data_IF_762665612870
#
_entry.id   IF_762665612870
#
_cell.length_a   1.000
_cell.length_b   1.000
_cell.length_c   1.000
_cell.angle_alpha   90.00
_cell.angle_beta   90.00
_cell.angle_gamma   90.00
#
_symmetry.space_group_name_H-M   'P 1'
#
loop_
_entity.id
_entity.type
_entity.pdbx_description
1 polymer ?
#
# COMPACT_ATOMS: atom_id res chain seq x y z
N UNK A 1 -3.51 -29.39 9.55
CA UNK A 1 -3.50 -28.53 8.83
C UNK A 1 -3.05 -27.26 8.73
N UNK A 2 -2.15 -26.83 8.21
CA UNK A 2 -1.22 -25.57 7.80
C UNK A 2 -1.70 -24.67 6.93
N UNK A 3 -2.15 -23.59 8.09
CA UNK A 3 -2.41 -22.21 7.15
C UNK A 3 -1.36 -21.78 5.74
N UNK A 4 -1.95 -21.57 4.91
CA UNK A 4 -1.12 -21.35 3.80
C UNK A 4 -0.70 -19.49 4.14
N UNK A 5 -0.79 -18.79 5.11
CA UNK A 5 -0.58 -17.58 5.84
C UNK A 5 0.69 -17.20 5.18
N UNK A 6 1.52 -17.90 5.19
CA UNK A 6 3.03 -17.65 5.51
C UNK A 6 3.92 -17.90 3.92
N UNK A 7 2.95 -17.38 3.26
CA UNK A 7 3.77 -17.32 1.45
C UNK A 7 4.30 -15.85 1.75
N UNK A 8 5.73 -15.70 2.30
CA UNK A 8 6.42 -14.15 2.12
C UNK A 8 7.57 -14.47 1.17
N UNK A 9 6.96 -13.82 -0.47
CA UNK A 9 8.12 -13.57 -1.10
C UNK A 9 9.22 -12.81 -1.03
N UNK A 10 9.96 -13.73 -0.18
CA UNK A 10 11.20 -12.73 0.05
C UNK A 10 12.62 -12.28 -1.45
N UNK A 11 12.80 -11.84 -1.58
CA UNK A 11 14.13 -10.95 -2.58
C UNK A 11 12.76 -11.29 -4.14
N UNK A 12 12.13 -10.87 -4.43
CA UNK A 12 11.32 -10.68 -5.43
C UNK A 12 11.78 -9.18 -5.54
N UNK A 13 11.34 -8.82 -7.30
CA UNK A 13 11.20 -6.97 -7.89
C UNK A 13 10.10 -6.64 -7.21
N UNK A 14 8.93 -7.28 -6.72
CA UNK A 14 8.16 -6.96 -6.32
C UNK A 14 8.44 -6.37 -4.26
N UNK A 15 9.18 -6.28 -4.02
CA UNK A 15 9.59 -6.05 -2.62
C UNK A 15 10.05 -5.16 -2.54
N UNK A 16 9.75 -3.51 -2.17
CA UNK A 16 10.71 -2.50 -1.57
C UNK A 16 11.14 -2.46 -0.11
N UNK A 17 11.56 -1.38 0.08
CA UNK A 17 12.48 -1.16 1.41
C UNK A 17 11.26 -1.07 2.15
N UNK A 18 11.39 -1.31 3.61
CA UNK A 18 10.56 -1.59 4.35
C UNK A 18 11.24 -0.12 5.94
N UNK A 19 10.29 0.35 6.37
CA UNK A 19 10.92 1.18 7.54
C UNK A 19 9.43 0.37 8.35
N UNK A 20 10.13 0.24 9.39
CA UNK A 20 9.18 -0.04 10.99
C UNK A 20 9.27 -1.64 10.54
N UNK A 21 7.97 -2.22 11.60
CA UNK A 21 8.23 -3.46 11.88
C UNK A 21 7.10 -4.20 11.20
N UNK A 22 6.09 -3.31 9.81
CA UNK A 22 5.53 -4.29 9.06
C UNK A 22 6.57 -4.85 8.24
N UNK A 23 6.58 -5.87 7.53
CA UNK A 23 8.13 -6.09 6.66
C UNK A 23 7.13 -6.34 5.21
N UNK A 24 7.73 -5.96 4.48
CA UNK A 24 7.84 -6.30 3.29
C UNK A 24 7.75 -7.29 2.67
N UNK A 25 7.16 -8.02 1.85
CA UNK A 25 6.34 -9.21 1.28
C UNK A 25 5.34 -10.13 2.23
N UNK A 26 5.24 -9.72 3.27
CA UNK A 26 4.21 -10.43 4.13
C UNK A 26 2.64 -9.80 3.85
N UNK A 27 1.77 -10.71 3.95
CA UNK A 27 0.35 -10.42 3.90
C UNK A 27 0.01 -9.58 4.33
N UNK A 28 -0.85 -8.42 4.01
CA UNK A 28 -1.28 -7.25 4.18
C UNK A 28 -2.44 -7.98 5.64
N UNK A 29 -2.36 -6.96 6.77
CA UNK A 29 -2.47 -7.34 7.58
C UNK A 29 -4.56 -7.44 7.73
N UNK A 30 -5.29 -8.30 8.24
CA UNK A 30 -6.44 -8.33 8.51
C UNK A 30 -7.00 -6.59 9.66
N UNK A 31 -7.40 -5.48 9.16
CA UNK A 31 -7.91 -4.92 9.86
C UNK A 31 -9.81 -4.24 9.61
N UNK A 32 -10.71 -4.17 10.55
CA UNK A 32 -11.65 -3.73 10.43
C UNK A 32 -11.13 -2.43 10.33
N UNK A 33 -12.67 -1.36 9.41
CA UNK A 33 -12.22 0.06 9.09
C UNK A 33 -13.92 0.02 9.64
N UNK A 34 -14.49 1.48 9.74
CA UNK A 34 -15.66 1.72 10.05
C UNK A 34 -17.09 1.28 9.26
N UNK A 35 -16.33 1.34 7.84
CA UNK A 35 -17.26 0.49 6.81
C UNK A 35 -16.87 -0.54 6.01
N UNK A 36 -15.96 -1.78 6.76
CA UNK A 36 -15.49 -2.62 6.40
C UNK A 36 -14.38 -3.30 7.09
N UNK A 37 -13.52 -3.22 5.81
CA UNK A 37 -12.41 -3.77 6.28
C UNK A 37 -11.08 -3.52 5.17
N UNK A 38 -9.81 -3.74 5.84
CA UNK A 38 -8.81 -2.82 4.61
C UNK A 38 -8.41 -4.60 3.46
N UNK A 39 -8.80 -5.47 3.83
CA UNK A 39 -8.84 -6.19 3.05
C UNK A 39 -9.91 -6.18 1.67
N UNK A 40 -11.26 -5.26 2.25
CA UNK A 40 -12.32 -5.01 1.13
C UNK A 40 -11.51 -4.05 0.53
N UNK A 41 -11.12 -2.83 1.12
CA UNK A 41 -10.55 -1.73 0.43
C UNK A 41 -9.55 -2.17 -0.77
N UNK A 42 -8.71 -3.47 -0.59
CA UNK A 42 -7.53 -3.65 -1.07
C UNK A 42 -7.78 -5.08 -2.22
N UNK A 43 -9.17 -5.40 -2.30
CA UNK A 43 -10.00 -6.48 -2.76
C UNK A 43 -9.76 -5.83 -4.21
N UNK A 44 -8.86 -6.34 -5.67
CA UNK A 44 -8.79 -5.50 -7.21
C UNK A 44 -7.63 -5.91 -7.71
N UNK A 45 -7.65 -5.83 -8.97
CA UNK A 45 -6.48 -6.16 -9.77
C UNK A 45 -5.28 -4.80 -9.51
N UNK A 46 -5.43 -3.99 -9.09
CA UNK A 46 -4.19 -3.30 -9.03
C UNK A 46 -3.74 -2.49 -7.59
N UNK A 47 -2.46 -1.90 -7.62
CA UNK A 47 -1.84 -1.55 -6.65
C UNK A 47 -2.47 -0.74 -5.66
N UNK A 48 -2.59 -1.06 -3.94
CA UNK A 48 -2.66 0.01 -3.27
C UNK A 48 -2.19 0.89 -2.55
N UNK A 49 -2.19 2.04 -2.30
CA UNK A 49 -1.40 2.90 -1.74
C UNK A 49 -2.40 3.26 -0.04
N UNK A 50 -2.48 2.91 0.89
CA UNK A 50 -2.83 2.68 2.39
C UNK A 50 -1.73 4.27 2.63
N UNK A 51 -2.67 5.90 2.45
CA UNK A 51 -2.11 6.96 3.49
C UNK A 51 -2.41 6.75 4.96
N UNK A 52 -1.58 6.35 5.83
CA UNK A 52 -1.89 6.42 7.14
C UNK A 52 -1.53 7.88 7.87
N UNK A 53 -2.36 8.57 8.57
CA UNK A 53 -2.39 9.72 9.34
C UNK A 53 -1.31 10.54 8.22
N UNK A 54 -1.33 10.48 7.53
CA UNK A 54 -0.55 11.57 6.09
C UNK A 54 -0.79 12.86 6.15
N UNK A 55 -0.04 13.82 6.35
CA UNK A 55 -0.92 15.54 6.31
C UNK A 55 -0.84 15.46 4.91
N UNK A 56 -2.08 16.46 4.59
CA UNK A 56 -2.44 16.54 3.23
C UNK A 56 -1.99 15.09 2.20
N UNK A 57 -3.03 14.07 2.52
CA UNK A 57 -3.13 13.21 1.84
C UNK A 57 -3.75 13.25 0.43
N UNK A 58 -4.44 14.34 -0.13
CA UNK A 58 -5.05 14.83 -1.25
C UNK A 58 -3.86 14.83 -2.17
N UNK A 59 -2.56 15.96 -1.56
CA UNK A 59 -1.59 16.14 -2.24
C UNK A 59 -0.92 14.61 -2.29
N UNK A 60 -0.64 13.53 -1.46
CA UNK A 60 -0.03 12.37 -2.11
C UNK A 60 -0.90 11.73 -2.95
N UNK A 61 -2.32 12.05 -2.98
CA UNK A 61 -2.65 10.70 -3.83
C UNK A 61 -2.40 11.35 -5.15
N UNK A 62 -3.07 12.32 -4.89
CA UNK A 62 -2.69 12.96 -6.58
C UNK A 62 -1.21 13.38 -7.20
N UNK A 63 -0.33 12.24 -6.82
CA UNK A 63 0.67 11.70 -7.06
C UNK A 63 0.79 10.74 -8.01
N UNK A 64 -0.15 9.75 -7.63
CA UNK A 64 -0.35 8.52 -8.17
C UNK A 64 -1.65 8.62 -8.47
N UNK A 65 -2.53 9.30 -8.86
CA UNK A 65 -3.26 9.01 -9.96
C UNK A 65 -3.36 9.70 -11.12
N UNK A 66 -3.00 10.82 -11.41
CA UNK A 66 -2.44 11.34 -12.45
C UNK A 66 -1.44 10.66 -12.98
N UNK A 67 -0.84 9.73 -12.75
CA UNK A 67 0.25 9.00 -13.02
C UNK A 67 -0.11 7.49 -13.60
N UNK A 68 -1.09 6.44 -12.95
CA UNK A 68 -1.35 5.49 -12.82
C UNK A 68 -2.88 4.89 -13.05
N UNK A 69 -3.62 5.97 -13.66
CA UNK A 69 -4.78 5.40 -13.96
C UNK A 69 -5.71 4.79 -12.90
N UNK A 70 -6.01 3.54 -13.31
CA UNK A 70 -6.84 2.56 -13.05
C UNK A 70 -6.04 1.25 -12.49
N UNK A 71 -4.74 1.71 -12.52
CA UNK A 71 -3.34 0.87 -11.85
C UNK A 71 -3.20 0.98 -10.53
N UNK A 72 -3.16 2.08 -9.81
CA UNK A 72 -3.10 2.30 -8.53
C UNK A 72 -4.25 2.97 -7.95
N UNK A 73 -4.28 2.73 -7.09
CA UNK A 73 -5.89 3.43 -6.10
C UNK A 73 -5.33 3.86 -4.69
N UNK A 74 -5.38 4.78 -4.25
CA UNK A 74 -4.95 5.40 -3.06
C UNK A 74 -6.74 5.59 -2.30
N UNK A 75 -5.71 4.98 -0.83
CA UNK A 75 -6.70 5.19 0.25
C UNK A 75 -6.54 5.70 1.71
N UNK A 76 -6.90 6.70 1.59
CA UNK A 76 -7.05 7.29 3.53
C UNK A 76 -7.22 6.50 4.36
N UNK A 77 -6.47 6.37 5.31
CA UNK A 77 -6.88 5.89 6.30
C UNK A 77 -6.86 6.84 7.17
N UNK A 78 -8.05 6.96 8.13
CA UNK A 78 -8.25 8.14 8.86
C UNK A 78 -7.66 7.62 10.39
N UNK A 79 -7.11 9.16 10.94
CA UNK A 79 -6.48 8.08 12.97
C UNK A 79 -7.28 7.70 13.34
N UNK A 80 -8.91 7.73 13.44
CA UNK A 80 -9.86 7.21 14.35
C UNK A 80 -9.89 5.37 13.95
N UNK A 81 -9.39 5.37 12.76
CA UNK A 81 -8.70 3.69 12.52
C UNK A 81 -8.17 2.87 13.23
N UNK A 82 -8.64 3.24 14.75
CA UNK A 82 -7.07 2.63 15.81
C UNK A 82 -6.71 0.82 15.42
N UNK A 83 -7.63 0.17 14.93
CA UNK A 83 -7.55 -1.28 14.69
C UNK A 83 -6.44 -1.45 13.81
N UNK A 84 -6.78 -0.60 12.28
CA UNK A 84 -6.09 -0.16 11.06
C UNK A 84 -4.29 -0.23 11.47
N UNK A 85 -4.42 1.25 12.42
CA UNK A 85 -3.14 1.66 12.98
C UNK A 85 -2.12 0.88 13.64
N UNK A 86 -2.89 -0.05 14.47
CA UNK A 86 -2.11 -0.95 15.21
C UNK A 86 -2.06 -2.18 14.67
N UNK A 87 -2.98 -3.07 13.80
CA UNK A 87 -2.94 -3.93 12.83
C UNK A 87 -1.74 -3.86 11.36
N UNK A 88 -1.44 -2.41 11.16
CA UNK A 88 0.14 -1.96 10.56
C UNK A 88 1.39 -1.84 11.32
N UNK A 89 0.79 -1.54 12.65
CA UNK A 89 1.93 -1.10 13.34
C UNK A 89 2.82 0.28 12.87
N UNK A 90 1.49 1.33 12.56
CA UNK A 90 1.76 2.37 11.96
C UNK A 90 1.54 3.85 13.46
N UNK A 91 2.54 3.96 13.73
CA UNK A 91 2.21 4.68 15.18
C UNK A 91 2.38 6.62 14.55
N UNK A 92 2.51 6.51 13.46
CA UNK A 92 2.66 7.96 12.45
C UNK A 92 2.45 7.81 10.96
N UNK A 93 2.52 9.23 10.65
CA UNK A 93 2.54 9.48 8.91
C UNK A 93 3.07 8.18 8.38
N UNK A 94 2.46 7.39 7.68
CA UNK A 94 3.34 6.21 7.18
C UNK A 94 2.21 5.55 5.37
N UNK A 95 2.85 5.55 4.63
CA UNK A 95 3.00 5.11 3.17
C UNK A 95 3.00 3.59 3.33
N UNK A 96 1.88 2.72 3.13
CA UNK A 96 1.77 1.05 2.45
C UNK A 96 1.41 0.48 1.51
N UNK A 97 2.19 0.16 0.41
CA UNK A 97 1.54 -0.31 -0.68
C UNK A 97 1.63 -1.76 -0.26
N UNK A 98 0.54 -2.21 -0.87
CA UNK A 98 -0.59 -3.33 -1.14
C UNK A 98 -0.18 -3.53 -2.70
N UNK A 99 -0.08 -5.06 -3.04
CA UNK A 99 -0.33 -5.61 -4.34
C UNK A 99 -1.35 -6.32 -4.61
N UNK A 100 -2.03 -6.36 -6.02
CA UNK A 100 -3.18 -7.32 -6.25
C UNK A 100 -3.38 -8.57 -5.59
N UNK A 101 -2.33 -9.13 -5.31
CA UNK A 101 -2.19 -10.47 -4.03
C UNK A 101 -2.23 -10.31 -3.02
N UNK A 102 -2.76 -9.22 -2.09
CA UNK A 102 -2.70 -8.77 -1.26
C UNK A 102 -1.91 -8.89 -0.01
N UNK A 103 -0.84 -8.51 -0.57
CA UNK A 103 0.62 -8.51 -0.28
C UNK A 103 1.14 -7.39 -0.10
N UNK A 104 1.69 -7.05 1.46
CA UNK A 104 2.96 -5.20 1.63
C UNK A 104 3.68 -5.14 0.67
N UNK A 105 3.61 -4.64 -0.22
CA UNK A 105 5.13 -4.56 -1.64
C UNK A 105 6.08 -3.66 -0.80
N UNK A 106 5.81 -2.14 -0.57
CA UNK A 106 6.64 -1.58 0.17
C UNK A 106 6.32 -1.03 1.92
N UNK A 107 6.91 -0.29 2.42
CA UNK A 107 6.53 1.01 3.32
C UNK A 107 7.67 1.89 3.57
N UNK A 108 6.84 3.05 3.54
CA UNK A 108 7.37 4.19 3.31
C UNK A 108 7.30 5.48 4.01
N UNK A 109 7.71 6.76 3.91
CA UNK A 109 7.38 8.00 5.11
C UNK A 109 6.81 8.57 3.81
N UNK A 110 5.88 9.84 4.72
CA UNK A 110 5.68 10.28 3.44
C UNK A 110 6.05 11.41 2.21
N UNK A 111 7.63 11.65 3.18
CA UNK A 111 8.93 12.72 2.13
C UNK A 111 9.40 11.66 0.74
N UNK A 112 8.84 10.06 1.08
CA UNK A 112 9.15 9.12 0.19
C UNK A 112 8.83 8.55 -0.81
N UNK A 113 7.94 9.23 -0.84
CA UNK A 113 6.67 9.32 -2.56
C UNK A 113 6.97 8.57 -4.08
N UNK A 114 8.43 9.79 -3.86
CA UNK A 114 9.00 9.03 -5.04
C UNK A 114 9.97 8.11 -5.17
N UNK A 115 10.67 7.57 -4.21
CA UNK A 115 10.92 6.29 -4.31
C UNK A 115 9.97 5.07 -4.17
N UNK A 116 8.51 5.23 -3.99
CA UNK A 116 7.23 4.16 -4.23
C UNK A 116 7.27 4.05 -5.70
N UNK A 117 7.50 5.78 -6.27
CA UNK A 117 7.03 5.83 -7.66
C UNK A 117 7.56 5.26 -8.68
N UNK A 118 9.01 5.03 -8.20
CA UNK A 118 10.12 4.93 -8.94
C UNK A 118 9.94 3.08 -8.96
N UNK A 119 9.87 2.39 -7.85
CA UNK A 119 9.37 0.90 -7.83
C UNK A 119 8.24 0.78 -8.40
N UNK A 120 7.11 1.47 -8.42
CA UNK A 120 5.83 1.37 -8.93
C UNK A 120 6.15 1.27 -10.65
N UNK A 121 7.29 1.95 -10.82
CA UNK A 121 7.65 2.27 -12.51
C UNK A 121 8.54 1.38 -12.77
N UNK A 122 8.94 0.48 -12.28
CA UNK A 122 9.84 -0.43 -12.35
C UNK A 122 9.07 -2.16 -12.45
N UNK A 123 7.64 -2.00 -12.00
CA UNK A 123 7.03 -3.42 -11.96
C UNK A 123 5.74 -2.71 -12.59
N UNK A 124 5.04 -1.90 -12.60
CA UNK A 124 3.51 -1.42 -13.75
C UNK A 124 4.67 -0.82 -15.36
N UNK A 125 3.93 -1.53 -16.04
CA UNK A 125 4.11 -1.26 -17.54
C UNK A 125 3.17 -0.30 -17.86
N UNK A 126 4.22 1.01 -18.46
CA UNK A 126 3.03 2.18 -18.58
C UNK A 126 2.51 2.01 -19.42
N UNK A 127 1.22 2.48 -19.81
CA UNK A 127 0.19 1.95 -20.99
C UNK A 127 0.36 3.56 -21.37
N UNK A 128 1.08 3.75 -22.24
CA UNK A 128 0.86 5.18 -22.96
C UNK A 128 -0.75 5.46 -23.49
N UNK A 129 -1.40 6.50 -22.72
CA UNK A 129 -2.28 6.98 -23.52
C UNK A 129 -2.46 6.87 -24.81
N UNK A 130 -3.24 6.28 -25.86
CA UNK A 130 -3.23 6.31 -27.27
C UNK A 130 -4.38 7.77 -27.18
N UNK A 131 -3.63 9.05 -27.84
CA UNK A 131 -4.62 9.68 -28.23
C UNK A 131 -5.26 9.92 -29.42
#
# INVERSE_FOLDING_TARGET
MFSQLWIGYRGSRAVGRGVGQLKPGARAPYAPLGTGSVLDLTHGTGYHVLLFSVPQPEVVAARFDGRYAAAVTTHVISPSEEAAHRAYKVDGPRLVLVRPDGHVAAVADPGSVDTLIEFLDSVLTRVQAIR
#
